data_IF_307512758592
#
_entry.id   IF_307512758592
#
_cell.length_a   1.000
_cell.length_b   1.000
_cell.length_c   1.000
_cell.angle_alpha   90.00
_cell.angle_beta   90.00
_cell.angle_gamma   90.00
#
_symmetry.space_group_name_H-M   'P 1'
#
loop_
_entity.id
_entity.type
_entity.pdbx_description
1 polymer ?
#
# COMPACT_ATOMS: atom_id res chain seq x y z
N UNK A 1 -3.89 -15.80 19.79
CA UNK A 1 -3.65 -16.04 18.95
C UNK A 1 -4.93 -15.91 18.12
N UNK A 2 -5.81 -15.99 18.04
CA UNK A 2 -7.43 -16.04 17.35
C UNK A 2 -7.40 -14.49 16.48
N UNK A 3 -7.10 -13.28 17.16
CA UNK A 3 -6.95 -11.73 17.11
C UNK A 3 -5.74 -11.69 15.80
N UNK A 4 -4.67 -12.16 15.93
CA UNK A 4 -3.05 -12.44 15.02
C UNK A 4 -3.34 -12.93 14.11
N UNK A 5 -4.19 -14.23 13.58
CA UNK A 5 -5.03 -15.08 12.39
C UNK A 5 -5.58 -13.86 11.95
N UNK A 6 -6.48 -13.56 12.60
CA UNK A 6 -7.99 -13.03 12.06
C UNK A 6 -7.11 -11.26 11.44
N UNK A 7 -6.39 -10.64 12.12
CA UNK A 7 -5.48 -9.89 11.18
C UNK A 7 -4.57 -10.04 9.84
N UNK A 8 -3.93 -10.62 9.78
CA UNK A 8 -2.77 -11.50 8.92
C UNK A 8 -4.18 -11.95 7.57
N UNK A 9 -4.73 -12.35 7.96
CA UNK A 9 -5.86 -12.77 7.18
C UNK A 9 -6.91 -11.74 6.17
N UNK A 10 -7.03 -10.54 7.68
CA UNK A 10 -7.21 -9.29 6.61
C UNK A 10 -6.20 -8.66 5.70
N UNK A 11 -5.22 -8.60 6.22
CA UNK A 11 -3.93 -8.10 5.14
C UNK A 11 -3.73 -8.87 3.93
N UNK A 12 -4.17 -10.43 3.79
CA UNK A 12 -4.11 -11.07 2.70
C UNK A 12 -5.19 -10.66 2.07
N UNK A 13 -6.46 -10.52 2.29
CA UNK A 13 -7.71 -10.04 1.32
C UNK A 13 -7.78 -8.65 1.05
N UNK A 14 -7.18 -8.37 1.60
CA UNK A 14 -6.66 -6.54 1.29
C UNK A 14 -5.30 -6.19 0.40
N UNK A 15 -4.80 -7.07 -0.13
CA UNK A 15 -3.85 -6.91 -0.90
C UNK A 15 -4.36 -7.26 -2.38
N UNK A 16 -5.45 -8.71 -2.19
CA UNK A 16 -6.08 -9.48 -3.57
C UNK A 16 -6.96 -7.67 -3.72
N UNK A 17 -7.92 -6.86 -3.18
CA UNK A 17 -8.47 -6.19 -3.28
C UNK A 17 -7.56 -4.89 -4.39
N UNK A 18 -6.57 -4.74 -3.32
CA UNK A 18 -5.64 -4.00 -3.74
C UNK A 18 -5.08 -3.79 -5.23
N UNK A 19 -4.41 -5.48 -5.34
CA UNK A 19 -3.87 -6.10 -7.28
C UNK A 19 -5.48 -5.52 -7.90
N UNK A 20 -6.36 -6.27 -7.57
CA UNK A 20 -7.78 -5.94 -8.48
C UNK A 20 -7.75 -4.09 -9.06
N UNK A 21 -7.54 -3.32 -7.62
CA UNK A 21 -7.94 -2.11 -8.22
C UNK A 21 -6.98 -1.66 -8.77
N UNK A 22 -5.90 -1.63 -8.70
CA UNK A 22 -4.31 -1.20 -8.99
C UNK A 22 -4.30 -1.58 -10.89
N UNK A 23 -4.77 -3.14 -10.97
CA UNK A 23 -4.67 -3.46 -12.38
C UNK A 23 -6.07 -2.91 -13.17
N UNK A 24 -6.39 -3.00 -12.52
CA UNK A 24 -8.19 -3.04 -13.11
C UNK A 24 -8.71 -1.58 -13.30
N UNK A 25 -8.31 -0.64 -12.42
CA UNK A 25 -8.68 0.63 -12.38
C UNK A 25 -8.18 1.82 -12.43
N UNK A 26 -6.78 1.55 -12.33
CA UNK A 26 -5.96 2.71 -12.65
C UNK A 26 -5.46 2.30 -13.78
N UNK A 27 -4.43 3.60 -14.24
CA UNK A 27 -3.94 3.72 -15.73
C UNK A 27 -2.74 4.89 -14.98
N UNK A 28 -1.53 4.46 -16.21
CA UNK A 28 0.06 5.86 -15.57
C UNK A 28 -0.48 6.40 -16.57
N UNK A 29 -0.19 7.74 -16.98
CA UNK A 29 0.50 8.08 -17.98
C UNK A 29 1.62 8.86 -18.01
N UNK A 30 2.78 8.87 -19.45
CA UNK A 30 4.28 8.74 -18.72
C UNK A 30 4.41 10.64 -19.30
N UNK A 31 4.97 11.07 -18.31
CA UNK A 31 5.15 12.41 -18.13
C UNK A 31 6.56 12.81 -19.07
N UNK A 32 5.85 12.91 -20.58
CA UNK A 32 7.06 13.37 -21.42
C UNK A 32 8.05 14.36 -20.90
N UNK A 33 9.33 13.93 -21.42
CA UNK A 33 10.18 14.83 -21.18
C UNK A 33 11.27 14.68 -19.45
N UNK A 34 10.57 13.05 -18.84
CA UNK A 34 10.80 13.25 -17.92
C UNK A 34 12.00 11.90 -17.13
N UNK A 35 12.32 11.71 -18.93
CA UNK A 35 13.78 11.24 -18.78
C UNK A 35 15.59 11.94 -19.37
N UNK A 36 14.90 12.83 -19.16
CA UNK A 36 16.23 14.19 -18.97
C UNK A 36 16.17 14.24 -17.48
N UNK A 37 15.73 14.16 -16.60
CA UNK A 37 15.35 14.40 -15.26
C UNK A 37 15.69 12.96 -13.98
N UNK A 38 15.12 11.93 -14.93
CA UNK A 38 14.97 10.79 -14.17
C UNK A 38 15.53 9.85 -15.50
N UNK A 39 16.35 8.96 -14.50
CA UNK A 39 16.68 7.26 -15.32
C UNK A 39 15.25 6.91 -15.45
N UNK A 40 14.86 6.15 -16.66
CA UNK A 40 13.48 5.22 -16.57
C UNK A 40 12.54 6.16 -16.79
N UNK A 41 12.78 7.40 -17.05
CA UNK A 41 11.38 8.73 -16.64
C UNK A 41 10.45 8.52 -15.71
N UNK A 42 9.71 9.51 -15.34
CA UNK A 42 8.20 9.48 -14.87
C UNK A 42 6.78 8.79 -15.40
N UNK A 43 5.73 8.74 -14.49
CA UNK A 43 4.56 8.72 -14.68
C UNK A 43 3.74 9.31 -14.10
N UNK A 44 2.50 9.84 -13.93
CA UNK A 44 1.47 10.50 -13.13
C UNK A 44 -0.05 9.10 -13.47
N UNK A 45 -0.86 9.69 -12.18
CA UNK A 45 -2.03 8.75 -12.39
C UNK A 45 -2.82 9.73 -13.59
N UNK A 46 -3.20 8.48 -13.96
CA UNK A 46 -4.31 9.08 -14.96
C UNK A 46 -5.63 9.24 -14.33
N UNK A 47 -6.49 10.08 -14.16
CA UNK A 47 -8.05 10.11 -13.33
C UNK A 47 -8.74 9.53 -13.18
N UNK A 48 -8.55 8.77 -11.76
CA UNK A 48 -10.09 8.04 -11.86
C UNK A 48 -11.22 7.99 -12.33
N UNK A 49 -12.16 7.16 -12.94
CA UNK A 49 -13.52 6.99 -13.16
C UNK A 49 -14.20 7.33 -11.73
N UNK A 50 -15.87 7.54 -11.98
CA UNK A 50 -16.46 7.83 -10.80
C UNK A 50 -16.59 6.74 -9.94
N UNK A 51 -16.47 5.69 -10.80
CA UNK A 51 -16.03 3.84 -9.81
C UNK A 51 -15.09 3.37 -9.21
N UNK A 52 -14.01 4.06 -10.17
CA UNK A 52 -12.83 3.93 -9.41
C UNK A 52 -12.69 4.72 -8.28
N UNK A 53 -13.19 5.60 -8.34
CA UNK A 53 -12.83 6.60 -7.36
C UNK A 53 -12.99 6.32 -5.88
N UNK A 54 -14.81 6.20 -6.18
CA UNK A 54 -15.43 5.05 -5.23
C UNK A 54 -15.00 3.97 -4.58
N UNK A 55 -14.17 2.99 -5.44
CA UNK A 55 -13.42 1.68 -4.97
C UNK A 55 -12.15 2.42 -4.29
N UNK A 56 -11.78 3.23 -4.49
CA UNK A 56 -9.98 3.64 -3.98
C UNK A 56 -10.61 4.23 -2.62
N UNK A 57 -11.67 5.21 -2.60
CA UNK A 57 -12.16 5.88 -1.45
C UNK A 57 -12.60 4.45 -0.13
N UNK A 58 -13.16 3.26 -0.51
CA UNK A 58 -13.43 1.95 0.53
C UNK A 58 -12.52 1.68 0.87
N UNK A 59 -11.38 1.24 -0.37
CA UNK A 59 -9.75 0.73 0.03
C UNK A 59 -9.33 0.91 0.86
N UNK A 60 -8.68 2.65 0.47
CA UNK A 60 -8.10 3.55 1.47
C UNK A 60 -8.47 3.52 2.65
N UNK A 61 -9.72 3.41 3.02
CA UNK A 61 -10.69 3.57 4.12
C UNK A 61 -9.94 2.47 5.12
N UNK A 62 -10.43 1.01 4.39
CA UNK A 62 -10.30 -0.53 4.60
C UNK A 62 -8.69 -0.63 5.50
N UNK A 63 -7.91 -0.04 4.36
CA UNK A 63 -6.26 0.01 4.80
C UNK A 63 -6.09 0.49 5.84
N UNK A 64 -6.34 1.86 6.27
CA UNK A 64 -6.39 2.59 6.98
C UNK A 64 -6.53 2.36 8.32
N UNK A 65 -7.68 1.34 8.69
CA UNK A 65 -8.39 1.02 10.20
C UNK A 65 -7.67 -0.31 10.05
N UNK A 66 -7.16 -0.91 8.57
CA UNK A 66 -6.30 -2.25 9.25
C UNK A 66 -5.16 -1.61 9.86
N UNK A 67 -4.64 -0.87 9.49
CA UNK A 67 -3.36 -0.78 9.49
C UNK A 67 -2.92 0.08 10.75
N UNK A 68 -3.90 1.21 11.40
CA UNK A 68 -4.48 1.35 13.03
C UNK A 68 -4.48 0.54 14.13
N UNK A 69 -4.89 -1.02 13.35
CA UNK A 69 -5.12 -1.99 14.65
C UNK A 69 -3.56 -2.98 14.17
N UNK A 70 -3.06 -3.17 13.21
CA UNK A 70 -1.36 -3.25 13.11
C UNK A 70 -0.57 -2.16 14.05
N UNK A 71 -0.35 -1.31 14.37
CA UNK A 71 -0.13 -0.25 14.78
C UNK A 71 -0.27 -0.42 16.26
N UNK A 72 -0.92 -0.43 16.69
CA UNK A 72 -1.51 -0.71 17.88
C UNK A 72 -1.00 -1.97 18.60
N UNK A 73 -1.06 -2.52 17.77
CA UNK A 73 -0.45 -4.36 17.99
C UNK A 73 1.21 -3.81 18.46
N UNK A 74 1.64 -3.22 17.50
CA UNK A 74 3.07 -3.09 17.92
C UNK A 74 3.51 -2.00 19.09
N UNK A 75 2.38 -1.08 19.34
CA UNK A 75 2.73 -0.22 20.11
C UNK A 75 2.12 -1.03 21.91
N UNK A 76 1.64 -1.88 22.14
CA UNK A 76 1.45 -3.02 23.35
C UNK A 76 2.66 -3.49 23.74
N UNK A 77 2.99 -4.25 22.70
CA UNK A 77 4.17 -4.99 22.64
C UNK A 77 5.64 -3.95 22.49
N UNK A 78 5.33 -2.91 22.60
CA UNK A 78 6.49 -2.02 22.87
C UNK A 78 7.82 -2.44 21.91
N UNK A 79 7.02 -2.93 20.62
CA UNK A 79 8.18 -3.09 19.29
C UNK A 79 8.64 -2.01 18.93
N UNK A 80 10.31 -2.31 18.81
CA UNK A 80 11.53 -1.69 18.21
C UNK A 80 11.07 -1.16 16.73
N UNK A 81 9.98 -1.45 15.95
CA UNK A 81 9.67 -1.27 14.92
C UNK A 81 8.84 -0.49 14.47
N UNK A 82 8.18 0.24 15.27
CA UNK A 82 7.10 1.23 15.10
C UNK A 82 7.07 2.08 13.91
N UNK A 83 8.42 2.84 13.89
CA UNK A 83 8.74 3.60 12.90
C UNK A 83 8.54 3.12 11.09
N UNK A 84 9.35 1.98 11.36
CA UNK A 84 9.80 1.20 9.94
C UNK A 84 8.49 0.87 9.46
N UNK A 85 7.21 0.50 10.45
CA UNK A 85 5.87 0.03 10.38
C UNK A 85 5.12 1.56 9.95
N UNK A 86 5.40 2.78 10.41
CA UNK A 86 4.96 4.34 10.10
C UNK A 86 6.09 4.73 8.57
N UNK A 87 6.62 4.42 8.37
CA UNK A 87 7.21 5.12 6.96
C UNK A 87 7.17 3.92 6.24
N UNK A 88 6.42 2.58 6.47
CA UNK A 88 5.95 1.54 5.15
C UNK A 88 4.40 1.70 4.96
N UNK A 89 3.92 2.29 5.77
CA UNK A 89 2.38 2.78 5.95
C UNK A 89 2.32 3.87 4.91
N UNK A 90 2.82 5.31 5.38
CA UNK A 90 3.11 6.00 4.24
C UNK A 90 3.34 5.65 3.10
N UNK A 91 4.42 4.87 2.88
CA UNK A 91 4.84 4.44 1.22
C UNK A 91 3.34 3.60 0.84
N UNK A 92 3.16 2.68 0.75
CA UNK A 92 1.73 1.90 0.34
C UNK A 92 0.35 3.40 0.23
N UNK A 93 0.08 4.19 1.50
CA UNK A 93 -0.69 4.96 1.16
C UNK A 93 -1.16 6.11 0.16
N UNK A 94 0.42 6.53 0.00
CA UNK A 94 0.73 6.96 -0.95
C UNK A 94 0.20 6.74 -2.68
N UNK A 95 0.56 5.43 -2.84
CA UNK A 95 0.23 4.47 -3.83
C UNK A 95 -0.86 4.64 -4.37
N UNK A 96 -1.48 4.31 -3.01
CA UNK A 96 -3.23 3.81 -2.79
C UNK A 96 -3.71 5.24 -3.29
N UNK A 97 -3.72 6.32 -2.82
CA UNK A 97 -3.84 7.87 -2.99
C UNK A 97 -4.06 7.75 -4.57
N UNK A 98 -2.72 7.55 -5.03
CA UNK A 98 -2.80 8.07 -6.46
C UNK A 98 -2.08 9.25 -6.60
N UNK A 99 -1.66 9.51 -6.30
CA UNK A 99 -1.95 11.37 -6.18
C UNK A 99 0.17 12.00 -6.51
N UNK A 100 1.04 10.96 -5.91
CA UNK A 100 2.10 10.88 -6.13
C UNK A 100 3.16 10.25 -7.72
N UNK A 101 3.57 11.39 -7.96
CA UNK A 101 4.86 10.63 -9.60
C UNK A 101 5.05 8.99 -8.78
N UNK A 102 5.02 8.95 -10.00
CA UNK A 102 5.48 6.96 -9.78
C UNK A 102 7.18 7.18 -11.00
N UNK A 103 7.68 6.37 -10.43
CA UNK A 103 8.90 6.03 -11.28
C UNK A 103 9.23 4.78 -11.30
N UNK A 104 8.00 3.93 -11.99
CA UNK A 104 8.14 2.54 -12.40
C UNK A 104 7.18 2.45 -13.54
N UNK A 105 7.24 1.77 -14.77
CA UNK A 105 6.69 2.33 -16.12
C UNK A 105 5.20 1.13 -16.17
N UNK A 106 4.99 -0.02 -15.22
CA UNK A 106 4.10 -0.79 -15.25
C UNK A 106 3.05 -0.70 -13.57
N UNK A 107 1.46 -1.22 -14.35
CA UNK A 107 0.97 -1.39 -12.87
C UNK A 107 1.32 -2.14 -12.13
N UNK A 108 1.91 -3.48 -12.83
CA UNK A 108 2.22 -4.29 -12.32
C UNK A 108 3.42 -4.68 -11.36
N UNK A 109 4.47 -3.22 -11.51
CA UNK A 109 5.34 -3.05 -10.83
C UNK A 109 4.91 -1.78 -9.47
N UNK A 110 4.23 -1.33 -9.53
CA UNK A 110 3.54 -0.35 -8.43
C UNK A 110 2.73 -1.49 -7.81
N UNK A 111 2.25 -2.33 -8.03
CA UNK A 111 1.60 -3.39 -7.04
C UNK A 111 2.63 -4.34 -6.28
N UNK A 112 3.53 -3.93 -7.02
CA UNK A 112 4.73 -4.96 -6.61
C UNK A 112 5.43 -3.94 -5.22
N UNK A 113 5.34 -3.32 -5.61
CA UNK A 113 5.81 -1.98 -4.61
C UNK A 113 4.65 -2.01 -3.29
N UNK A 114 3.54 -1.97 -3.97
CA UNK A 114 2.54 -1.99 -2.23
C UNK A 114 2.17 -2.87 -1.95
N UNK A 115 2.97 -4.07 -2.50
CA UNK A 115 2.94 -5.70 -2.40
C UNK A 115 3.82 -5.88 -0.91
N UNK A 116 4.67 -5.33 -1.68
CA UNK A 116 6.35 -5.18 -0.32
C UNK A 116 6.10 -4.78 0.93
N UNK A 117 5.51 -3.68 0.65
CA UNK A 117 5.18 -2.45 2.06
C UNK A 117 3.80 -3.42 2.93
N UNK A 118 2.59 -3.36 2.42
CA UNK A 118 1.85 -4.68 2.79
C UNK A 118 2.81 -5.88 3.47
N UNK A 119 3.38 -6.75 3.11
CA UNK A 119 4.19 -7.61 3.28
C UNK A 119 4.86 -7.60 4.57
N UNK A 120 6.06 -6.57 4.39
CA UNK A 120 6.73 -6.09 5.31
C UNK A 120 5.46 -5.29 6.85
N UNK A 121 4.78 -4.69 6.64
CA UNK A 121 3.84 -4.55 7.60
C UNK A 121 3.32 -5.48 8.64
N UNK A 122 2.92 -6.75 7.66
CA UNK A 122 2.24 -7.46 8.05
C UNK A 122 3.06 -8.81 8.79
N UNK A 123 4.48 -8.68 8.31
CA UNK A 123 5.61 -9.48 9.04
C UNK A 123 6.36 -8.94 10.20
N UNK A 124 6.27 -7.42 10.33
CA UNK A 124 6.41 -6.55 11.57
C UNK A 124 5.34 -6.99 12.70
N UNK A 125 4.20 -6.99 12.50
CA UNK A 125 3.35 -7.65 13.06
C UNK A 125 3.27 -8.95 14.09
N UNK A 126 3.98 -9.60 12.96
CA UNK A 126 3.85 -11.52 13.24
C UNK A 126 5.45 -11.44 14.21
N UNK A 127 6.22 -10.61 13.84
CA UNK A 127 7.56 -10.28 14.50
C UNK A 127 7.06 -10.05 16.26
N UNK A 128 6.46 -9.08 16.39
CA UNK A 128 6.09 -8.62 18.09
C UNK A 128 5.20 -9.16 18.39
N UNK A 129 4.29 -10.10 17.64
CA UNK A 129 3.37 -11.49 18.64
C UNK A 129 4.05 -12.56 18.66
N UNK A 130 5.44 -12.58 18.31
CA UNK A 130 6.46 -14.08 18.53
C UNK A 130 7.23 -13.50 19.88
N UNK A 131 7.22 -12.43 20.25
CA UNK A 131 8.05 -11.89 21.63
C UNK A 131 7.16 -11.97 22.87
#
# INVERSE_FOLDING_TARGET
MESVMTLVQFYLELEEKIKTFITGQSALDFFEGSTAVVEGGAYSWRPLSSAGAEIQYKLCKEYVELAAQGRLTLEQKESPYLKTFDESYHVALGYLYQQDLVFVPTLEEVFGILKKEIDLQRFLIIQALAE
#
